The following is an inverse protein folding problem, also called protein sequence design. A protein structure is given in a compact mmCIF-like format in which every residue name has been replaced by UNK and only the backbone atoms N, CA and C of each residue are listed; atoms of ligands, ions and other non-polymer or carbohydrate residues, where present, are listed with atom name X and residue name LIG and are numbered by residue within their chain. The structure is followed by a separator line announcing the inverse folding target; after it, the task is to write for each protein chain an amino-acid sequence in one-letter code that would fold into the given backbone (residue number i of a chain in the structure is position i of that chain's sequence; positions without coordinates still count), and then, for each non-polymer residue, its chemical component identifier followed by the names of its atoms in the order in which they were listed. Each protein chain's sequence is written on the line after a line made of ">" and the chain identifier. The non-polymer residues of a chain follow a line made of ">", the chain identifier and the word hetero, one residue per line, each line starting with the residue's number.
data_IF_843716536808
#
_entry.id   IF_843716536808
#
_cell.length_a   1.000
_cell.length_b   1.000
_cell.length_c   1.000
_cell.angle_alpha   90.00
_cell.angle_beta   90.00
_cell.angle_gamma   90.00
#
_symmetry.space_group_name_H-M   'P 1'
#
loop_
_entity.id
_entity.type
_entity.pdbx_description
1 polymer ?
#
# COMPACT_ATOMS: atom_id res chain seq x y z
N UNK A 1 12.20 15.11 0.04
CA UNK A 1 10.89 15.29 0.91
C UNK A 1 11.63 12.97 1.77
N UNK A 2 11.91 12.85 3.15
CA UNK A 2 11.88 11.88 3.41
C UNK A 2 10.43 11.25 4.13
N UNK A 3 9.87 10.65 3.24
CA UNK A 3 8.65 9.72 4.05
C UNK A 3 8.79 9.66 5.13
N UNK A 4 7.77 9.53 6.16
CA UNK A 4 7.99 8.62 7.15
C UNK A 4 8.16 7.06 6.79
N UNK A 5 8.33 6.40 7.89
CA UNK A 5 8.85 4.77 7.43
C UNK A 5 7.23 3.95 7.59
N UNK A 6 6.39 4.34 8.10
CA UNK A 6 4.67 4.03 7.81
C UNK A 6 4.00 4.19 6.14
N UNK A 7 4.26 5.34 5.58
CA UNK A 7 4.40 5.49 4.25
C UNK A 7 4.86 5.01 3.39
N UNK A 8 6.28 4.32 3.86
CA UNK A 8 7.22 3.86 2.59
C UNK A 8 6.74 2.53 2.93
N UNK A 9 5.98 2.15 4.18
CA UNK A 9 5.74 0.79 4.18
C UNK A 9 4.27 0.21 3.41
N UNK A 10 3.79 1.38 3.44
CA UNK A 10 2.67 1.66 3.24
C UNK A 10 2.63 1.49 0.93
N UNK A 11 3.62 2.27 0.40
CA UNK A 11 4.20 1.71 -0.66
C UNK A 11 4.66 0.58 -0.69
N UNK A 12 5.40 0.06 -0.15
CA UNK A 12 5.49 -1.27 -0.73
C UNK A 12 4.63 -3.05 0.01
N UNK A 13 3.90 -2.40 1.05
CA UNK A 13 2.74 -3.61 1.09
C UNK A 13 1.93 -4.04 0.02
N UNK A 14 2.30 -5.03 -0.72
CA UNK A 14 1.35 -6.10 -1.16
C UNK A 14 -0.10 -6.69 -1.23
N UNK A 15 0.28 -6.85 0.18
CA UNK A 15 -0.91 -7.70 0.79
C UNK A 15 -1.64 -6.97 1.88
N UNK A 16 -2.62 -7.83 2.37
CA UNK A 16 -3.64 -7.24 3.16
C UNK A 16 -3.23 -7.44 4.77
N UNK A 17 -2.19 -8.51 5.15
CA UNK A 17 -1.26 -8.29 6.09
C UNK A 17 -0.23 -7.67 6.31
N UNK A 18 0.89 -7.24 5.22
CA UNK A 18 1.45 -6.08 5.28
C UNK A 18 0.87 -4.90 5.87
N UNK A 19 -0.67 -4.63 5.80
CA UNK A 19 -0.82 -3.64 6.24
C UNK A 19 -1.25 -4.09 7.46
N UNK A 20 -1.56 -4.91 8.05
CA UNK A 20 -1.82 -5.66 9.33
C UNK A 20 -0.55 -5.07 9.96
N UNK A 21 0.50 -6.03 9.47
CA UNK A 21 1.62 -5.95 10.14
C UNK A 21 2.29 -4.06 10.53
N UNK A 22 1.82 -3.58 9.24
CA UNK A 22 2.24 -1.83 9.69
C UNK A 22 1.16 -1.68 10.76
N UNK A 23 0.13 -1.65 10.76
CA UNK A 23 -0.81 -1.28 11.70
C UNK A 23 -0.89 -1.78 13.44
N UNK A 24 -0.09 -3.16 13.13
CA UNK A 24 0.32 -3.80 14.51
C UNK A 24 1.62 -3.44 14.85
N UNK A 25 2.38 -2.66 14.23
CA UNK A 25 3.61 -1.82 14.66
C UNK A 25 3.51 -0.22 14.96
N UNK A 26 2.75 0.18 14.34
CA UNK A 26 2.83 1.74 14.28
C UNK A 26 1.20 2.41 14.65
N UNK A 27 0.13 0.86 14.91
CA UNK A 27 -0.97 1.68 15.41
C UNK A 27 -1.70 2.59 14.30
N UNK A 28 -3.48 2.09 14.40
CA UNK A 28 -4.06 2.65 13.32
C UNK A 28 -4.26 3.65 12.86
N UNK A 29 -3.73 4.60 14.14
CA UNK A 29 -3.55 6.36 13.92
C UNK A 29 -2.90 6.84 12.69
N UNK A 30 -1.16 6.04 13.18
CA UNK A 30 0.18 6.60 12.04
C UNK A 30 -0.19 5.81 10.91
N UNK A 31 -0.93 4.65 10.72
CA UNK A 31 -1.10 4.35 9.42
C UNK A 31 -2.16 5.21 8.32
N UNK A 32 -2.93 5.36 9.35
CA UNK A 32 -3.96 6.37 8.48
C UNK A 32 -3.68 7.95 8.37
N UNK A 33 -3.42 8.35 8.92
CA UNK A 33 -2.26 9.78 8.71
C UNK A 33 -1.52 9.30 7.21
N UNK A 34 -0.70 8.07 7.48
CA UNK A 34 0.57 8.35 5.85
C UNK A 34 -0.17 7.49 5.08
N UNK A 35 -1.72 7.04 5.19
CA UNK A 35 -2.71 6.73 3.82
C UNK A 35 -3.26 8.34 3.50
N UNK A 36 -3.14 9.21 4.15
CA UNK A 36 -3.32 10.49 3.06
C UNK A 36 -2.50 11.28 2.96
N UNK A 37 -0.93 10.56 3.00
CA UNK A 37 -0.03 11.02 2.22
C UNK A 37 0.49 10.04 0.46
N UNK A 38 -0.52 9.26 0.42
CA UNK A 38 -0.55 8.21 -0.78
C UNK A 38 -0.91 8.90 -1.74
N UNK A 39 -0.12 8.61 -3.16
CA UNK A 39 -0.71 9.05 -4.21
C UNK A 39 -2.14 8.19 -4.71
N UNK A 40 -2.96 9.03 -5.37
CA UNK A 40 -4.62 8.19 -5.52
C UNK A 40 -4.61 7.16 -5.98
N UNK A 41 -3.05 6.69 -7.00
CA UNK A 41 -2.73 5.59 -7.44
C UNK A 41 -2.48 4.29 -6.58
N UNK A 42 -1.55 4.97 -5.80
CA UNK A 42 -1.54 3.55 -4.05
C UNK A 42 -2.30 3.46 -3.37
N UNK A 43 -3.48 4.59 -3.36
CA UNK A 43 -4.75 4.23 -2.56
C UNK A 43 -5.52 3.36 -2.87
N UNK A 44 -5.57 3.40 -4.57
CA UNK A 44 -6.22 2.49 -5.26
C UNK A 44 -5.59 1.05 -5.23
N UNK A 45 -4.89 0.64 -5.55
CA UNK A 45 -3.97 -0.43 -5.38
C UNK A 45 -4.39 -0.75 -4.09
N UNK A 46 -4.38 0.00 -2.98
CA UNK A 46 -4.42 -0.40 -1.76
C UNK A 46 -6.10 -0.77 -1.07
N UNK A 47 -6.63 -0.44 -1.66
CA UNK A 47 -8.21 -0.10 -1.45
C UNK A 47 -8.45 -1.61 -2.07
N UNK A 48 -7.87 -1.96 -3.29
CA UNK A 48 -8.36 -3.33 -3.93
C UNK A 48 -8.22 -4.41 -2.93
N UNK A 49 -7.12 -4.27 -2.09
CA UNK A 49 -6.75 -5.51 -0.97
C UNK A 49 -7.73 -5.45 0.01
N UNK A 50 -8.73 -4.45 0.03
CA UNK A 50 -9.70 -4.84 0.70
C UNK A 50 -10.68 -5.84 0.29
N UNK A 51 -11.18 -5.98 -0.96
CA UNK A 51 -12.00 -6.62 -1.50
C UNK A 51 -11.64 -7.97 -2.03
N UNK A 52 -10.68 -8.33 -1.74
CA UNK A 52 -9.95 -9.97 -2.61
C UNK A 52 -8.84 -10.50 -1.34
N UNK A 53 -9.18 -11.20 -0.61
CA UNK A 53 -8.61 -11.84 0.26
C UNK A 53 -7.55 -12.33 -0.21
N UNK A 54 -6.74 -12.63 0.01
CA UNK A 54 -5.38 -13.64 -0.91
C UNK A 54 -4.74 -12.71 -1.96
N UNK A 55 -5.00 -11.95 -2.17
CA UNK A 55 -4.93 -10.76 -3.47
C UNK A 55 -3.48 -9.98 -3.58
N UNK A 56 -2.45 -10.13 -4.30
CA UNK A 56 -1.24 -9.73 -4.68
C UNK A 56 -1.46 -8.33 -5.38
N UNK A 57 -0.96 -7.41 -4.83
CA UNK A 57 -1.19 -5.89 -5.44
C UNK A 57 -0.49 -6.05 -6.70
N UNK A 58 -0.47 -6.22 -7.64
CA UNK A 58 0.11 -5.94 -8.74
C UNK A 58 0.27 -4.21 -9.40
N UNK A 59 1.76 -4.34 -9.26
CA UNK A 59 2.02 -2.61 -9.27
C UNK A 59 2.86 -2.60 -10.47
N UNK A 60 2.91 -3.48 -11.68
CA UNK A 60 3.25 -3.17 -12.83
C UNK A 60 2.54 -3.38 -13.88
N UNK A 61 2.28 -2.02 -14.04
CA UNK A 61 2.12 -1.40 -15.29
C UNK A 61 3.75 -0.95 -15.97
N UNK A 62 4.58 -1.87 -16.04
CA UNK A 62 5.20 -2.25 -17.39
C UNK A 62 4.77 -2.35 -18.64
N UNK A 63 5.59 -0.94 -19.17
CA UNK A 63 4.57 -0.54 -20.40
C UNK A 63 5.31 -1.60 -21.32
N UNK A 64 5.69 -2.65 -21.02
CA UNK A 64 6.64 -3.73 -22.15
C UNK A 64 5.75 -4.63 -22.84
N UNK A 65 4.46 -4.40 -23.11
CA UNK A 65 3.73 -5.34 -24.07
C UNK A 65 4.22 -4.10 -25.40
N UNK A 66 5.31 -4.87 -25.78
CA UNK A 66 5.59 -4.63 -27.56
C UNK A 66 5.20 -5.93 -27.63
N UNK A 67 4.19 -5.76 -28.76
CA UNK A 67 3.36 -6.93 -29.33
C UNK A 67 4.30 -6.58 -30.71
#
# INVERSE_FOLDING_TARGET
>A
MSYSPVTEGLKRASTKDDVKDLISSYGYPAVNDAWKDLSPADRGALSLLRSFEGSTIIRDFDDDLTI
#
